data_IF_727098915008
#
_entry.id   IF_727098915008
#
_cell.length_a   1.000
_cell.length_b   1.000
_cell.length_c   1.000
_cell.angle_alpha   90.00
_cell.angle_beta   90.00
_cell.angle_gamma   90.00
#
_symmetry.space_group_name_H-M   'P 1'
#
loop_
_entity.id
_entity.type
_entity.pdbx_description
1 polymer ?
#
# COMPACT_ATOMS: atom_id res chain seq x y z
N UNK A 1 30.67 6.25 -13.51
CA UNK A 1 30.13 7.20 -12.42
C UNK A 1 30.62 6.15 -11.55
N UNK A 2 30.94 6.45 -10.33
CA UNK A 2 31.08 5.64 -9.29
C UNK A 2 29.65 5.25 -8.88
N UNK A 3 28.93 4.20 -9.01
CA UNK A 3 27.51 3.32 -8.97
C UNK A 3 27.28 3.50 -7.50
N UNK A 4 27.34 4.56 -6.52
CA UNK A 4 27.05 4.37 -5.11
C UNK A 4 25.61 5.26 -5.10
N UNK A 5 24.77 4.34 -4.58
CA UNK A 5 23.34 4.97 -4.44
C UNK A 5 22.73 4.53 -2.46
N UNK A 6 22.75 5.60 -2.45
CA UNK A 6 21.83 5.80 -0.74
C UNK A 6 20.69 4.80 -0.55
N UNK A 7 20.87 3.72 0.13
CA UNK A 7 19.80 2.86 0.57
C UNK A 7 19.03 2.56 1.91
N UNK A 8 17.66 3.05 2.15
CA UNK A 8 16.75 3.16 3.21
C UNK A 8 16.10 2.00 3.48
N UNK A 9 16.02 1.21 4.56
CA UNK A 9 14.94 0.25 4.60
C UNK A 9 14.27 1.28 5.85
N UNK A 10 12.79 0.99 5.30
CA UNK A 10 11.87 1.54 6.61
C UNK A 10 10.71 0.29 6.23
N UNK A 11 10.27 0.53 7.50
CA UNK A 11 8.82 -0.07 7.74
C UNK A 11 7.82 1.01 7.69
N UNK A 12 6.99 0.96 6.39
CA UNK A 12 5.76 1.53 6.45
C UNK A 12 4.66 1.33 7.34
N UNK A 13 3.42 2.09 7.59
CA UNK A 13 2.21 1.97 8.31
C UNK A 13 2.71 1.48 9.73
N UNK A 14 3.74 1.60 10.83
CA UNK A 14 4.06 1.32 11.89
C UNK A 14 4.77 2.24 12.71
N UNK A 15 4.91 2.68 13.93
CA UNK A 15 5.46 3.41 14.92
C UNK A 15 6.86 1.72 15.19
N UNK A 16 6.48 0.88 15.58
CA UNK A 16 7.12 -0.28 15.80
C UNK A 16 8.15 -0.95 15.01
N UNK A 17 9.87 -0.89 14.91
CA UNK A 17 10.69 -2.23 14.57
C UNK A 17 9.76 -2.92 14.53
N UNK A 18 10.01 -4.30 13.48
CA UNK A 18 9.29 -5.26 12.89
C UNK A 18 8.11 -5.54 12.94
N UNK A 19 7.20 -4.42 13.15
CA UNK A 19 6.37 -4.25 12.18
C UNK A 19 5.91 -3.31 11.29
N UNK A 20 4.89 -3.50 10.37
CA UNK A 20 5.00 -2.73 9.02
C UNK A 20 5.19 -3.06 8.09
N UNK A 21 5.07 -2.30 6.22
CA UNK A 21 5.22 -3.19 5.91
C UNK A 21 6.73 -2.73 5.29
N UNK A 22 8.02 -3.72 4.96
CA UNK A 22 9.18 -2.97 4.50
C UNK A 22 9.17 -2.47 3.26
N UNK A 23 9.95 -1.14 3.01
CA UNK A 23 10.04 -0.70 2.10
C UNK A 23 11.76 -0.51 1.48
N UNK A 24 12.15 -0.51 0.42
CA UNK A 24 13.49 -0.18 0.15
C UNK A 24 13.28 1.40 -0.56
N UNK A 25 14.15 2.43 -0.26
CA UNK A 25 13.77 3.81 -0.64
C UNK A 25 15.75 3.86 -1.34
N UNK A 26 15.19 4.43 -2.71
CA UNK A 26 16.45 4.91 -3.18
C UNK A 26 16.46 5.95 -3.76
N UNK A 27 17.45 6.86 -3.43
CA UNK A 27 17.37 8.54 -4.04
C UNK A 27 18.32 8.65 -4.96
N UNK A 28 17.87 9.01 -5.97
CA UNK A 28 18.75 8.45 -7.37
C UNK A 28 19.06 10.35 -7.77
N UNK A 29 20.25 10.36 -8.27
CA UNK A 29 20.41 11.37 -8.70
C UNK A 29 19.74 12.12 -9.87
N UNK A 30 19.64 11.15 -11.16
CA UNK A 30 19.03 10.92 -12.38
C UNK A 30 18.34 9.14 -12.25
N UNK A 31 17.91 8.76 -13.49
CA UNK A 31 16.82 7.89 -13.95
C UNK A 31 18.20 6.91 -13.84
N UNK A 32 18.48 5.73 -13.34
CA UNK A 32 19.36 4.79 -14.11
C UNK A 32 18.47 3.65 -15.11
N UNK A 33 19.34 2.94 -16.08
CA UNK A 33 18.09 2.05 -16.58
C UNK A 33 17.26 1.04 -15.57
N UNK A 34 16.02 0.94 -16.42
CA UNK A 34 14.81 0.09 -15.69
C UNK A 34 15.32 -1.63 -15.14
N UNK A 35 16.19 -1.87 -16.39
CA UNK A 35 16.58 -2.88 -15.49
C UNK A 35 17.79 -2.95 -14.34
N UNK A 36 18.35 -2.14 -14.36
CA UNK A 36 19.24 -1.95 -12.66
C UNK A 36 18.41 -2.15 -11.67
N UNK A 37 17.05 -1.18 -12.22
CA UNK A 37 16.17 -1.13 -11.06
C UNK A 37 15.41 -2.10 -10.51
N UNK A 38 15.53 -2.64 -11.26
CA UNK A 38 14.59 -4.55 -11.50
C UNK A 38 15.35 -5.42 -10.65
N UNK A 39 16.67 -5.24 -11.03
CA UNK A 39 17.94 -5.95 -10.03
C UNK A 39 18.35 -5.64 -8.84
N UNK A 40 18.43 -4.27 -8.83
CA UNK A 40 18.08 -3.89 -7.12
C UNK A 40 17.29 -3.93 -6.31
N UNK A 41 15.83 -4.11 -7.34
CA UNK A 41 14.72 -4.96 -6.19
C UNK A 41 14.63 -6.14 -5.81
N UNK A 42 15.20 -7.26 -6.68
CA UNK A 42 15.50 -8.35 -6.80
C UNK A 42 16.24 -8.91 -5.65
N UNK A 43 17.77 -7.88 -5.38
CA UNK A 43 18.62 -8.19 -4.72
C UNK A 43 18.06 -7.77 -3.52
N UNK A 44 17.35 -6.72 -3.50
CA UNK A 44 17.20 -6.13 -1.77
C UNK A 44 15.79 -7.24 -1.17
N UNK A 45 15.29 -7.75 -2.59
CA UNK A 45 14.64 -8.67 -2.04
C UNK A 45 12.99 -8.21 -0.60
N UNK A 46 12.83 -7.27 -0.82
CA UNK A 46 11.92 -6.53 0.16
C UNK A 46 10.82 -6.52 -0.67
N UNK A 47 9.33 -6.02 -0.36
CA UNK A 47 7.92 -5.97 -0.97
C UNK A 47 7.53 -5.24 -1.87
N UNK A 48 8.26 -3.93 -1.56
CA UNK A 48 8.76 -2.92 -2.90
C UNK A 48 9.77 -2.16 -2.39
N UNK A 49 11.10 -1.85 -3.58
CA UNK A 49 11.61 -0.63 -3.72
C UNK A 49 11.50 0.20 -4.44
N UNK A 50 11.64 1.48 -3.74
CA UNK A 50 10.75 3.01 -4.40
C UNK A 50 11.95 3.74 -4.39
N UNK A 51 12.34 3.84 -6.27
CA UNK A 51 12.89 4.50 -6.71
C UNK A 51 12.73 5.95 -6.90
N UNK A 52 13.04 7.35 -6.45
CA UNK A 52 13.13 8.71 -6.28
C UNK A 52 14.09 9.02 -7.05
N UNK A 53 13.85 10.11 -7.76
CA UNK A 53 14.64 11.11 -8.09
C UNK A 53 13.91 12.73 -7.87
N UNK A 54 14.76 13.61 -7.78
CA UNK A 54 14.06 15.57 -7.57
C UNK A 54 14.15 16.00 -9.33
N UNK A 55 12.72 16.29 -9.28
CA UNK A 55 12.78 16.69 -10.38
C UNK A 55 13.60 18.47 -10.84
N UNK A 56 14.40 18.59 -11.63
CA UNK A 56 15.47 19.33 -11.33
C UNK A 56 14.80 21.05 -11.24
N UNK A 57 13.69 21.46 -11.67
CA UNK A 57 13.04 22.59 -11.77
C UNK A 57 12.25 23.06 -9.91
N UNK A 58 12.15 22.47 -8.91
CA UNK A 58 11.01 22.61 -8.45
C UNK A 58 11.52 21.42 -6.89
N UNK A 59 12.07 22.11 -6.28
CA UNK A 59 12.24 21.46 -4.63
C UNK A 59 11.43 20.47 -4.50
N UNK A 60 10.41 21.11 -4.13
CA UNK A 60 9.11 19.67 -3.20
C UNK A 60 8.57 18.67 -4.90
N UNK A 61 8.94 18.96 -5.49
CA UNK A 61 8.66 17.49 -7.26
C UNK A 61 9.78 16.59 -7.00
N UNK A 62 8.72 15.25 -7.31
CA UNK A 62 9.64 14.38 -7.41
C UNK A 62 9.15 13.21 -8.38
N UNK A 63 9.95 12.40 -8.97
CA UNK A 63 9.80 11.27 -9.59
C UNK A 63 9.42 10.05 -9.08
N UNK A 64 8.87 9.12 -8.91
CA UNK A 64 8.89 7.86 -8.20
C UNK A 64 8.77 6.36 -9.36
N UNK A 65 9.28 5.48 -9.08
CA UNK A 65 9.07 4.18 -9.70
C UNK A 65 9.02 3.28 -8.94
N UNK A 66 8.28 2.20 -8.71
CA UNK A 66 8.04 1.30 -7.71
C UNK A 66 8.09 -0.25 -8.40
N UNK A 67 9.38 -0.85 -7.68
CA UNK A 67 9.10 -1.94 -8.38
C UNK A 67 9.48 -3.47 -6.58
N UNK A 68 8.53 -4.78 -7.69
CA UNK A 68 8.92 -5.63 -6.13
C UNK A 68 9.82 -6.62 -7.21
N UNK A 69 9.96 -7.78 -6.28
CA UNK A 69 11.59 -8.34 -6.85
C UNK A 69 11.23 -8.88 -8.02
N UNK A 70 10.12 -9.06 -8.72
CA UNK A 70 9.78 -9.39 -9.94
C UNK A 70 9.36 -9.03 -11.31
N UNK A 71 8.94 -7.46 -10.81
CA UNK A 71 8.34 -6.76 -11.60
C UNK A 71 8.41 -5.15 -11.33
N UNK A 72 7.82 -4.28 -11.97
CA UNK A 72 7.39 -2.64 -11.84
C UNK A 72 5.83 -3.16 -11.86
N UNK A 73 5.52 -1.85 -10.87
CA UNK A 73 3.98 -1.76 -10.44
C UNK A 73 3.84 -0.51 -10.49
N UNK A 74 2.40 -0.06 -11.12
CA UNK A 74 1.85 1.62 -11.11
C UNK A 74 1.91 2.35 -10.11
N UNK A 75 1.22 1.72 -8.64
CA UNK A 75 0.87 2.29 -7.79
C UNK A 75 1.54 1.56 -6.63
N UNK A 76 2.42 2.20 -5.61
CA UNK A 76 2.62 1.14 -4.35
C UNK A 76 2.41 2.90 -2.87
N UNK A 77 1.43 2.29 -1.93
CA UNK A 77 1.35 2.68 -0.89
C UNK A 77 2.41 2.73 -0.39
N UNK A 78 2.92 1.66 0.98
CA UNK A 78 3.62 1.69 1.50
C UNK A 78 4.99 2.07 1.52
N UNK A 79 5.70 2.09 0.78
CA UNK A 79 6.62 2.75 -0.26
C UNK A 79 6.69 4.27 -0.98
N UNK A 80 5.74 5.08 -1.22
CA UNK A 80 5.47 6.07 -1.31
C UNK A 80 5.80 6.98 0.32
N UNK A 81 4.81 6.34 1.23
CA UNK A 81 4.99 6.36 2.84
C UNK A 81 6.33 6.07 2.98
N UNK A 82 7.06 5.31 2.95
CA UNK A 82 8.29 4.91 2.87
C UNK A 82 9.32 6.18 2.65
N UNK A 83 9.16 6.76 1.39
CA UNK A 83 9.80 7.55 0.71
C UNK A 83 9.79 9.02 1.33
N UNK A 84 8.13 9.46 1.46
CA UNK A 84 8.04 10.62 2.12
C UNK A 84 8.37 10.97 3.57
N UNK A 85 8.73 9.82 4.41
CA UNK A 85 9.79 9.89 5.32
C UNK A 85 10.97 9.80 5.45
N UNK A 86 11.74 9.58 4.65
CA UNK A 86 12.80 9.60 4.16
C UNK A 86 12.97 10.87 3.81
N UNK A 87 12.34 11.31 2.77
CA UNK A 87 12.45 12.84 2.34
C UNK A 87 12.81 13.69 3.67
N UNK A 88 11.46 13.77 4.51
CA UNK A 88 11.10 14.44 5.90
C UNK A 88 12.37 14.39 6.78
N UNK A 89 12.85 12.99 7.44
CA UNK A 89 13.24 12.60 8.50
C UNK A 89 14.40 12.21 7.98
N UNK A 90 14.58 12.29 6.97
CA UNK A 90 16.55 12.11 6.83
C UNK A 90 17.03 13.25 6.28
N UNK A 91 16.94 13.26 4.90
CA UNK A 91 16.95 14.48 3.97
C UNK A 91 16.45 15.83 4.41
N UNK A 92 15.53 15.80 5.29
CA UNK A 92 15.34 17.21 5.79
C UNK A 92 14.10 18.10 5.21
N UNK A 93 14.47 17.52 3.98
CA UNK A 93 12.84 18.31 3.18
C UNK A 93 11.86 18.67 3.39
N UNK A 94 11.07 19.92 2.98
CA UNK A 94 9.88 20.16 3.09
C UNK A 94 8.62 20.03 2.75
N UNK A 95 7.74 19.35 3.45
CA UNK A 95 6.61 19.10 2.54
C UNK A 95 5.59 19.83 2.08
N UNK A 96 4.68 19.90 1.36
CA UNK A 96 4.25 19.05 1.00
C UNK A 96 4.85 18.49 -0.54
N UNK A 97 5.33 17.20 -0.59
CA UNK A 97 6.10 16.56 -1.59
C UNK A 97 4.93 16.40 -2.85
N UNK A 98 5.08 16.96 -4.23
CA UNK A 98 4.65 16.37 -5.48
C UNK A 98 5.45 15.53 -6.35
N UNK A 99 4.82 14.19 -6.03
CA UNK A 99 5.02 13.08 -6.46
C UNK A 99 4.44 12.41 -7.84
N UNK A 100 5.29 12.23 -9.00
CA UNK A 100 4.84 12.39 -10.25
C UNK A 100 5.57 10.40 -10.37
N UNK A 101 4.59 9.88 -10.97
CA UNK A 101 4.88 8.14 -11.24
C UNK A 101 4.18 8.07 -12.67
N UNK A 102 5.42 7.02 -12.83
CA UNK A 102 5.65 6.44 -14.62
C UNK A 102 4.27 6.37 -15.04
N UNK A 103 3.41 6.05 -14.51
CA UNK A 103 1.59 5.95 -14.63
C UNK A 103 1.18 6.83 -14.74
N UNK A 104 1.65 7.89 -14.74
CA UNK A 104 0.95 9.47 -14.21
C UNK A 104 0.19 9.88 -13.00
N UNK A 105 0.38 8.99 -12.15
CA UNK A 105 -0.43 9.26 -10.92
C UNK A 105 0.27 10.20 -10.47
N UNK A 106 -0.68 11.13 -10.37
CA UNK A 106 -0.11 12.44 -9.63
C UNK A 106 -0.25 12.36 -7.64
N UNK A 107 0.39 12.30 -6.90
CA UNK A 107 0.26 11.96 -5.41
C UNK A 107 0.97 13.00 -4.65
N UNK A 108 0.15 13.61 -3.76
CA UNK A 108 0.96 14.43 -2.77
C UNK A 108 1.19 13.53 -1.16
N UNK A 109 2.02 13.64 -0.58
CA UNK A 109 2.87 13.23 0.54
C UNK A 109 3.27 14.63 1.22
N UNK A 110 2.47 14.25 2.37
CA UNK A 110 2.59 15.56 3.41
C UNK A 110 3.27 14.76 4.47
N UNK A 111 3.75 16.07 5.36
CA UNK A 111 4.18 15.17 7.27
C UNK A 111 3.69 15.95 8.34
N UNK A 112 2.91 15.55 9.12
CA UNK A 112 2.17 15.94 9.96
C UNK A 112 3.16 16.46 11.30
N UNK A 113 2.63 17.68 11.60
CA UNK A 113 2.90 17.70 13.05
C UNK A 113 3.32 16.96 14.43
N UNK A 114 2.25 15.73 14.06
CA UNK A 114 2.09 14.52 14.89
C UNK A 114 3.13 13.27 14.66
N UNK A 115 3.93 13.73 13.01
CA UNK A 115 5.15 12.51 12.52
C UNK A 115 4.68 11.63 12.03
N UNK A 116 3.09 11.98 12.10
CA UNK A 116 2.42 10.90 10.92
C UNK A 116 3.03 11.68 9.39
N UNK A 117 2.54 10.52 8.47
CA UNK A 117 2.88 11.04 6.91
C UNK A 117 1.12 10.56 6.15
N UNK A 118 0.77 11.81 5.64
CA UNK A 118 -0.07 11.76 4.75
C UNK A 118 -0.20 11.68 3.36
N UNK A 119 -0.46 10.51 2.81
CA UNK A 119 -1.03 10.45 1.18
C UNK A 119 -1.93 10.80 0.91
N UNK A 120 -2.21 11.64 -0.21
CA UNK A 120 -3.29 11.74 -1.07
C UNK A 120 -3.33 10.81 -1.96
N UNK A 121 -3.75 9.81 -2.17
CA UNK A 121 -4.52 9.02 -3.42
C UNK A 121 -5.82 8.93 -4.46
N UNK A 122 -5.33 8.97 -5.52
CA UNK A 122 -6.90 8.42 -6.28
C UNK A 122 -7.70 8.14 -5.35
N UNK A 123 -8.92 8.32 -5.57
CA UNK A 123 -10.34 7.27 -5.44
C UNK A 123 -10.31 5.96 -5.89
N UNK A 124 -10.72 4.93 -5.67
CA UNK A 124 -10.93 2.92 -6.53
C UNK A 124 -12.27 3.21 -6.24
N UNK A 125 -12.99 3.12 -7.59
CA UNK A 125 -13.81 3.06 -7.30
C UNK A 125 -14.55 1.26 -7.65
N UNK A 126 -14.92 0.84 -6.70
CA UNK A 126 -15.96 -0.76 -6.69
C UNK A 126 -17.19 -0.80 -7.48
N UNK A 127 -16.98 -1.84 -7.72
CA UNK A 127 -18.29 -2.03 -8.40
C UNK A 127 -18.68 -3.71 -7.74
N UNK A 128 -19.65 -4.03 -7.38
CA UNK A 128 -20.36 -4.85 -6.75
C UNK A 128 -20.67 -6.09 -7.65
N UNK A 129 -20.23 -7.21 -7.07
CA UNK A 129 -20.33 -9.03 -8.52
C UNK A 129 -20.66 -9.77 -7.36
N UNK A 130 -21.27 -10.56 -7.86
CA UNK A 130 -21.54 -11.87 -7.83
C UNK A 130 -20.71 -12.76 -7.09
N UNK A 131 -20.65 -13.55 -6.51
CA UNK A 131 -19.33 -14.91 -5.74
C UNK A 131 -19.18 -15.52 -6.16
N UNK A 132 -17.58 -15.60 -6.95
CA UNK A 132 -17.19 -16.48 -7.84
C UNK A 132 -17.00 -17.46 -7.02
N UNK A 133 -16.71 -18.92 -7.96
CA UNK A 133 -16.32 -20.08 -7.35
C UNK A 133 -15.30 -19.88 -6.02
N UNK A 134 -14.52 -19.43 -6.36
CA UNK A 134 -13.48 -19.32 -4.85
C UNK A 134 -14.04 -19.08 -3.75
N UNK A 135 -15.00 -18.08 -3.98
CA UNK A 135 -15.48 -17.46 -2.67
C UNK A 135 -16.41 -18.39 -2.14
N UNK A 136 -17.31 -19.22 -2.96
CA UNK A 136 -18.16 -19.83 -2.56
C UNK A 136 -18.00 -21.42 -2.21
N UNK A 137 -16.36 -21.51 -2.85
CA UNK A 137 -15.73 -22.85 -2.34
C UNK A 137 -15.31 -22.52 -0.67
N UNK A 138 -14.91 -20.84 -0.37
CA UNK A 138 -14.08 -21.33 0.79
C UNK A 138 -14.81 -20.22 1.98
N UNK A 139 -15.77 -19.78 2.00
CA UNK A 139 -16.62 -19.40 2.81
C UNK A 139 -17.87 -19.78 2.24
N UNK A 140 -18.71 -19.59 3.63
CA UNK A 140 -20.02 -20.16 4.24
C UNK A 140 -20.86 -18.63 3.42
N UNK A 141 -21.58 -18.98 2.32
CA UNK A 141 -23.03 -17.60 1.83
C UNK A 141 -23.02 -16.47 3.16
N UNK A 142 -23.49 -17.12 3.96
CA UNK A 142 -23.97 -16.76 5.45
C UNK A 142 -22.85 -15.49 6.11
N UNK A 143 -21.53 -15.88 5.80
CA UNK A 143 -20.25 -15.02 6.08
C UNK A 143 -19.78 -14.16 5.43
N UNK A 144 -20.25 -14.07 3.99
CA UNK A 144 -20.11 -13.26 3.08
C UNK A 144 -21.42 -12.14 3.46
N UNK A 145 -21.02 -10.72 3.36
CA UNK A 145 -21.36 -9.45 3.42
C UNK A 145 -21.82 -9.02 1.94
N UNK A 146 -20.90 -9.14 1.19
CA UNK A 146 -20.89 -9.09 -0.30
C UNK A 146 -19.68 -8.73 -1.13
N UNK A 147 -19.56 -9.29 -2.55
CA UNK A 147 -18.27 -8.91 -3.38
C UNK A 147 -17.88 -8.02 -4.20
N UNK A 148 -17.09 -7.66 -4.83
CA UNK A 148 -16.69 -6.21 -5.27
C UNK A 148 -15.49 -6.12 -6.47
N UNK A 149 -15.11 -5.90 -7.28
CA UNK A 149 -14.26 -5.77 -8.06
C UNK A 149 -13.54 -4.36 -8.29
N UNK A 150 -12.65 -4.11 -8.20
CA UNK A 150 -11.85 -2.66 -8.44
C UNK A 150 -11.52 -2.86 -9.92
N UNK A 151 -11.98 -2.51 -11.05
CA UNK A 151 -11.19 -2.46 -12.55
C UNK A 151 -10.07 -1.14 -12.13
N UNK A 152 -9.70 -1.46 -13.72
CA UNK A 152 -8.43 -0.66 -13.74
C UNK A 152 -7.26 -1.21 -13.43
N UNK A 153 -6.28 -0.45 -13.04
CA UNK A 153 -4.89 -0.66 -12.58
C UNK A 153 -4.83 -1.52 -11.40
N UNK A 154 -5.39 -1.68 -10.48
CA UNK A 154 -5.83 -1.99 -9.22
C UNK A 154 -6.88 -2.84 -9.71
N UNK A 155 -6.53 -4.00 -10.50
CA UNK A 155 -7.77 -5.08 -10.40
C UNK A 155 -7.99 -6.17 -9.25
N UNK A 156 -8.66 -5.51 -7.79
CA UNK A 156 -8.64 -6.04 -7.07
C UNK A 156 -10.11 -6.91 -6.73
N UNK A 157 -9.69 -8.07 -6.41
CA UNK A 157 -11.11 -8.68 -6.26
C UNK A 157 -11.55 -8.67 -4.22
N UNK A 158 -12.47 -8.08 -4.16
CA UNK A 158 -12.91 -7.72 -2.59
C UNK A 158 -13.72 -8.53 -2.49
N UNK A 159 -13.66 -9.00 -1.12
CA UNK A 159 -14.61 -9.63 -0.02
C UNK A 159 -15.05 -9.10 1.38
N UNK A 160 -16.11 -8.47 1.23
CA UNK A 160 -16.68 -8.04 2.52
C UNK A 160 -17.18 -9.06 3.48
N UNK A 161 -16.48 -9.35 4.85
CA UNK A 161 -17.14 -10.45 5.62
C UNK A 161 -17.78 -10.20 6.49
N UNK A 162 -18.84 -10.48 7.47
CA UNK A 162 -19.29 -10.41 8.73
C UNK A 162 -18.73 -10.32 9.72
N UNK A 163 -17.80 -11.66 9.64
CA UNK A 163 -17.12 -11.84 11.17
C UNK A 163 -15.76 -11.71 10.79
N UNK A 164 -15.07 -10.57 11.65
CA UNK A 164 -13.37 -10.40 11.69
C UNK A 164 -12.90 -11.22 12.24
N UNK A 165 -13.48 -12.75 12.64
CA UNK A 165 -12.64 -13.80 13.38
C UNK A 165 -12.38 -14.73 11.55
N UNK A 166 -13.47 -14.25 11.13
CA UNK A 166 -13.11 -15.29 9.42
C UNK A 166 -12.21 -13.93 8.49
N UNK A 167 -11.85 -13.52 8.75
CA UNK A 167 -10.82 -12.13 7.96
C UNK A 167 -9.55 -12.93 8.94
N UNK A 168 -9.71 -13.21 10.23
CA UNK A 168 -8.36 -13.36 10.77
C UNK A 168 -7.78 -14.77 10.63
N UNK A 169 -8.49 -15.89 10.55
CA UNK A 169 -8.60 -17.46 10.74
C UNK A 169 -8.60 -18.06 8.78
N UNK A 170 -8.81 -17.12 8.38
CA UNK A 170 -8.64 -17.23 6.72
C UNK A 170 -7.64 -18.20 6.70
N UNK A 171 -7.65 -19.20 5.72
CA UNK A 171 -6.32 -19.67 5.20
C UNK A 171 -6.07 -20.04 4.00
N UNK A 172 -5.41 -18.66 3.25
CA UNK A 172 -5.61 -18.89 1.68
C UNK A 172 -5.04 -20.27 1.24
N UNK A 173 -5.67 -20.58 -0.50
CA UNK A 173 -4.45 -21.24 -1.49
C UNK A 173 -4.22 -19.97 -2.51
N UNK A 174 -3.11 -20.09 -1.59
CA UNK A 174 -2.46 -19.29 -2.96
C UNK A 174 -2.20 -19.50 -4.68
N UNK A 175 -2.56 -20.91 -5.06
CA UNK A 175 -2.14 -20.79 -6.38
C UNK A 175 -3.57 -20.66 -7.04
N UNK A 176 -4.90 -21.09 -5.98
CA UNK A 176 -6.04 -20.63 -6.31
C UNK A 176 -6.42 -19.06 -6.38
N UNK A 177 -6.03 -18.67 -5.38
CA UNK A 177 -5.92 -17.15 -5.57
C UNK A 177 -5.40 -16.37 -7.14
N UNK A 178 -3.92 -16.91 -7.30
CA UNK A 178 -3.23 -16.93 -8.60
C UNK A 178 -4.10 -17.04 -9.79
N UNK A 179 -5.04 -17.88 -9.75
CA UNK A 179 -5.96 -18.07 -10.93
C UNK A 179 -7.62 -16.95 -10.80
N UNK A 180 -7.61 -16.29 -9.88
CA UNK A 180 -8.52 -15.32 -9.78
C UNK A 180 -8.42 -14.43 -11.02
N UNK A 181 -9.21 -13.62 -11.76
CA UNK A 181 -9.32 -12.86 -12.83
C UNK A 181 -9.42 -11.04 -11.98
N UNK A 182 -7.91 -11.17 -11.28
CA UNK A 182 -7.62 -9.79 -10.52
C UNK A 182 -6.42 -10.08 -9.83
N UNK A 183 -5.67 -8.80 -9.86
CA UNK A 183 -4.79 -8.78 -9.22
C UNK A 183 -4.07 -9.59 -7.96
N UNK A 184 -5.33 -9.10 -7.08
CA UNK A 184 -5.38 -9.94 -5.60
C UNK A 184 -6.40 -10.13 -5.12
N UNK A 185 -6.82 -10.31 -3.99
CA UNK A 185 -8.20 -10.86 -3.23
C UNK A 185 -7.21 -9.76 -2.03
N UNK A 186 -8.64 -9.24 -1.48
CA UNK A 186 -8.95 -8.82 -0.64
C UNK A 186 -9.79 -8.95 0.15
N UNK A 187 -9.61 -8.81 1.41
CA UNK A 187 -10.87 -9.43 2.51
C UNK A 187 -10.63 -8.50 3.30
N UNK A 188 -12.28 -7.74 3.93
CA UNK A 188 -12.09 -6.97 4.89
C UNK A 188 -13.54 -7.21 6.06
N UNK A 189 -13.52 -6.89 7.27
CA UNK A 189 -14.56 -7.03 8.29
C UNK A 189 -14.30 -5.90 8.77
N UNK A 190 -15.39 -5.28 9.67
CA UNK A 190 -15.72 -4.58 10.76
C UNK A 190 -15.38 -5.29 11.88
N UNK A 191 -14.29 -4.76 12.76
CA UNK A 191 -14.24 -4.71 14.15
C UNK A 191 -14.73 -4.50 14.72
N UNK A 192 -14.56 -2.74 14.97
CA UNK A 192 -15.25 -2.07 16.27
C UNK A 192 -16.07 -0.93 15.08
N UNK A 193 -17.43 -0.99 15.14
CA UNK A 193 -17.90 0.03 13.75
C UNK A 193 -18.20 1.16 14.85
N UNK A 194 -18.17 1.34 16.13
CA UNK A 194 -18.32 2.63 16.94
C UNK A 194 -17.31 3.35 17.39
N UNK A 195 -15.97 2.79 16.99
CA UNK A 195 -14.91 3.47 16.89
C UNK A 195 -14.06 3.48 15.55
N UNK A 196 -14.86 3.38 14.42
CA UNK A 196 -14.86 3.15 12.82
C UNK A 196 -13.47 2.05 12.57
N UNK A 197 -13.45 1.37 13.42
CA UNK A 197 -12.21 0.59 12.82
C UNK A 197 -12.84 -0.97 12.23
N UNK A 198 -11.63 -1.59 11.35
CA UNK A 198 -11.55 -2.70 10.48
C UNK A 198 -10.43 -3.49 9.80
N UNK A 199 -10.86 -4.73 10.29
CA UNK A 199 -9.59 -6.20 9.58
C UNK A 199 -9.47 -5.80 8.25
N UNK A 200 -8.35 -5.82 7.85
CA UNK A 200 -8.36 -6.37 6.55
C UNK A 200 -6.75 -7.68 6.12
N UNK A 201 -7.46 -8.63 4.99
CA UNK A 201 -6.24 -9.10 4.54
C UNK A 201 -5.83 -8.78 3.03
N UNK A 202 -4.41 -8.81 2.52
CA UNK A 202 -4.39 -8.91 0.99
C UNK A 202 -3.67 -9.79 0.37
N UNK A 203 -3.56 -10.69 -0.68
CA UNK A 203 -3.45 -11.54 -0.95
C UNK A 203 -2.96 -11.56 -2.67
N UNK A 204 -1.97 -11.19 -2.92
CA UNK A 204 -1.87 -11.02 -4.26
C UNK A 204 0.01 -11.52 -4.63
N UNK A 205 -0.61 -13.11 -4.73
CA UNK A 205 0.54 -14.09 -5.31
C UNK A 205 1.03 -13.84 -6.59
N UNK A 206 0.38 -12.99 -7.87
CA UNK A 206 0.43 -13.20 -8.99
C UNK A 206 1.59 -11.87 -9.68
N UNK A 207 1.76 -10.97 -8.30
CA UNK A 207 2.72 -10.01 -8.16
C UNK A 207 4.15 -10.13 -7.89
N UNK A 208 3.84 -11.81 -7.15
CA UNK A 208 5.18 -12.36 -6.08
C UNK A 208 4.74 -12.16 -4.92
N UNK A 209 3.64 -11.36 -4.27
CA UNK A 209 3.69 -11.18 -3.02
C UNK A 209 2.11 -12.14 -2.27
N UNK A 210 2.77 -13.16 -1.77
CA UNK A 210 1.89 -13.88 -0.96
C UNK A 210 0.91 -13.39 -0.39
N UNK A 211 1.41 -13.10 1.02
CA UNK A 211 0.78 -11.73 1.57
C UNK A 211 1.47 -10.23 1.70
N UNK A 212 0.52 -9.40 1.31
CA UNK A 212 0.97 -8.05 1.58
C UNK A 212 0.74 -7.55 2.85
N UNK A 213 1.57 -7.09 3.81
CA UNK A 213 1.21 -6.49 5.39
C UNK A 213 0.72 -5.47 5.83
N UNK A 214 0.65 -4.50 4.80
CA UNK A 214 -0.35 -3.33 4.52
C UNK A 214 0.18 -2.73 3.06
N UNK A 215 -1.12 -2.55 2.45
CA UNK A 215 -1.47 -2.06 1.02
C UNK A 215 -2.14 -1.16 1.08
N UNK A 216 -0.97 0.10 0.62
CA UNK A 216 -1.91 1.38 0.49
C UNK A 216 -2.85 1.93 -0.15
N UNK A 217 -2.49 0.75 -1.47
CA UNK A 217 -3.27 1.06 -3.09
C UNK A 217 -4.62 0.12 -2.65
N UNK A 218 -4.81 -1.33 -1.77
CA UNK A 218 -5.94 -1.51 -1.39
C UNK A 218 -7.10 -0.67 -0.72
N UNK A 219 -6.53 -0.08 0.48
CA UNK A 219 -6.69 1.18 1.53
C UNK A 219 -7.60 2.02 0.50
N UNK A 220 -7.48 2.48 -0.97
CA UNK A 220 -8.18 3.51 -1.48
C UNK A 220 -9.86 2.92 -2.08
N UNK A 221 -9.41 1.40 -2.31
CA UNK A 221 -10.60 0.82 -2.32
C UNK A 221 -11.37 0.70 -1.15
N UNK A 222 -10.99 0.14 -0.12
CA UNK A 222 -11.36 -0.39 1.45
C UNK A 222 -12.10 1.28 1.70
N UNK A 223 -11.40 2.89 1.70
CA UNK A 223 -12.20 4.19 2.05
C UNK A 223 -13.27 3.89 1.14
N UNK A 224 -13.71 3.79 0.62
CA UNK A 224 -14.90 4.38 -0.44
C UNK A 224 -15.72 2.97 -0.21
N UNK A 225 -15.87 1.73 0.01
CA UNK A 225 -16.46 0.53 0.71
C UNK A 225 -16.87 1.19 1.88
N UNK A 226 -16.26 1.16 2.85
CA UNK A 226 -16.55 1.65 4.89
C UNK A 226 -17.29 2.97 4.08
N UNK A 227 -16.86 4.21 3.65
CA UNK A 227 -17.53 5.48 3.63
C UNK A 227 -19.18 5.16 3.38
N UNK A 228 -19.27 4.77 2.33
CA UNK A 228 -20.37 4.08 1.60
C UNK A 228 -21.36 3.24 2.40
N UNK A 229 -21.31 2.30 3.20
CA UNK A 229 -21.72 1.20 4.32
C UNK A 229 -21.78 2.01 5.61
N UNK A 230 -21.31 3.18 6.01
CA UNK A 230 -20.73 3.86 7.19
C UNK A 230 -20.45 5.17 6.92
N UNK A 231 -21.71 6.06 6.39
CA UNK A 231 -22.05 7.28 6.25
C UNK A 231 -21.25 8.58 6.96
N UNK A 232 -20.26 8.97 7.37
CA UNK A 232 -20.05 9.40 8.38
C UNK A 232 -18.80 10.72 7.96
N UNK A 233 -19.69 12.10 8.26
CA UNK A 233 -19.33 13.33 7.93
C UNK A 233 -17.68 14.02 8.57
N UNK A 234 -16.59 13.63 7.79
CA UNK A 234 -14.98 13.80 8.12
C UNK A 234 -14.54 12.79 8.71
N UNK A 235 -15.09 11.63 9.16
CA UNK A 235 -14.60 11.10 9.96
C UNK A 235 -13.55 9.80 9.32
N UNK A 236 -11.96 9.44 10.27
CA UNK A 236 -11.24 8.70 9.72
C UNK A 236 -11.60 7.35 10.09
N UNK A 237 -11.32 6.43 9.28
CA UNK A 237 -11.51 4.69 9.47
C UNK A 237 -10.32 3.91 10.23
N UNK A 238 -10.25 3.62 10.92
CA UNK A 238 -8.98 2.82 11.40
C UNK A 238 -8.96 1.73 11.09
N UNK A 239 -7.86 1.30 10.26
CA UNK A 239 -7.29 -0.29 9.40
C UNK A 239 -6.20 -0.80 10.08
N UNK A 240 -6.10 -2.27 10.56
CA UNK A 240 -5.47 -2.92 10.68
C UNK A 240 -5.07 -3.72 9.56
N UNK A 241 -4.02 -3.89 8.74
CA UNK A 241 -3.92 -5.55 7.91
C UNK A 241 -3.15 -5.95 8.47
N UNK A 242 -2.85 -7.66 8.22
CA UNK A 242 -1.71 -8.03 8.13
C UNK A 242 -1.96 -9.28 8.98
N UNK A 243 -1.38 -10.50 8.81
CA UNK A 243 -0.94 -11.72 9.74
C UNK A 243 -1.56 -11.20 11.47
N UNK A 244 -1.04 -12.24 12.36
CA UNK A 244 -1.16 -12.48 13.79
C UNK A 244 0.40 -12.15 14.25
N UNK A 245 1.39 -12.13 13.30
CA UNK A 245 2.67 -12.12 13.96
C UNK A 245 3.68 -10.57 13.11
N UNK A 246 2.84 -10.37 11.86
CA UNK A 246 3.19 -8.27 11.80
C UNK A 246 1.92 -7.90 10.81
N UNK A 247 1.89 -6.73 11.47
CA UNK A 247 0.87 -6.11 10.52
C UNK A 247 1.20 -4.34 10.52
N UNK A 248 0.60 -3.82 9.87
CA UNK A 248 0.69 -2.62 9.64
C UNK A 248 -1.13 -1.75 9.99
N UNK A 249 -1.03 -0.54 10.34
CA UNK A 249 -1.94 0.05 11.18
C UNK A 249 -1.81 1.77 10.29
N UNK A 250 -3.02 2.01 9.67
CA UNK A 250 -3.55 2.72 9.06
C UNK A 250 -4.70 3.71 9.46
N UNK A 251 -4.98 5.43 9.00
CA UNK A 251 -6.32 5.74 8.79
C UNK A 251 -6.43 6.00 7.64
N UNK A 252 -7.67 5.96 7.63
CA UNK A 252 -8.65 5.99 5.94
C UNK A 252 -9.21 6.97 6.36
N UNK A 253 -9.91 8.13 5.12
CA UNK A 253 -10.35 8.99 4.90
C UNK A 253 -10.92 9.24 3.35
N UNK A 254 -11.85 9.15 3.25
CA UNK A 254 -12.54 9.81 1.59
C UNK A 254 -12.38 11.43 1.77
N UNK A 255 -12.27 12.27 1.05
CA UNK A 255 -12.10 13.60 0.69
C UNK A 255 -12.34 13.83 -0.70
N UNK A 256 -13.38 14.56 -1.26
CA UNK A 256 -14.05 14.64 -2.19
C UNK A 256 -13.75 13.21 -3.21
N UNK A 257 -12.96 13.38 -4.09
CA UNK A 257 -13.03 12.28 -5.33
C UNK A 257 -11.20 11.82 -4.43
N UNK A 258 -10.87 11.57 -3.61
CA UNK A 258 -9.55 11.05 -3.04
C UNK A 258 -9.62 10.78 -1.85
N UNK A 259 -9.02 9.86 -1.69
CA UNK A 259 -8.33 9.46 -0.84
C UNK A 259 -7.25 9.35 0.60
N UNK A 260 -7.37 10.29 1.95
CA UNK A 260 -6.12 10.54 2.40
C UNK A 260 -6.11 9.16 3.06
N UNK A 261 -5.15 8.79 3.47
CA UNK A 261 -4.13 7.53 3.78
C UNK A 261 -2.94 8.41 5.12
N UNK A 262 -2.98 8.13 6.46
CA UNK A 262 -2.04 8.76 7.42
C UNK A 262 -1.57 7.38 8.40
N UNK A 263 0.03 7.53 8.42
CA UNK A 263 0.40 6.54 9.23
C UNK A 263 1.71 7.47 9.69
N UNK A 264 2.63 5.72 10.14
CA UNK A 264 3.94 6.34 10.62
C UNK A 264 4.72 5.70 9.84
N UNK A 265 5.59 5.43 9.91
CA UNK A 265 7.24 5.02 9.74
C UNK A 265 7.81 4.75 9.93
N UNK A 266 9.05 3.36 10.37
CA UNK A 266 10.29 3.60 10.88
C UNK A 266 11.25 3.31 10.04
N UNK A 267 12.35 3.43 10.33
CA UNK A 267 13.55 3.13 9.45
C UNK A 267 14.37 2.45 9.98
N UNK A 268 14.60 1.07 9.22
CA UNK A 268 15.15 -0.16 9.89
C UNK A 268 16.93 -0.10 9.62
N UNK A 269 17.02 0.39 8.70
CA UNK A 269 18.53 -0.08 7.75
C UNK A 269 19.02 1.57 6.95
N UNK A 270 20.23 2.30 7.37
CA UNK A 270 20.55 3.10 6.35
C UNK A 270 21.82 2.66 5.38
N UNK A 271 22.12 3.07 4.22
CA UNK A 271 23.79 1.76 3.74
C UNK A 271 24.06 2.80 2.47
N UNK A 272 24.70 2.35 1.93
CA UNK A 272 25.40 2.48 0.53
C UNK A 272 24.66 0.95 -0.44
N UNK A 273 24.16 0.82 -1.67
CA UNK A 273 24.77 0.28 -2.67
C UNK A 273 25.56 0.58 -3.70
N UNK A 274 26.43 -0.75 -4.75
CA UNK A 274 26.98 0.19 -5.86
C UNK A 274 26.89 -0.82 -6.77
N UNK A 275 26.86 -0.10 -7.75
CA UNK A 275 26.02 -0.60 -8.83
C UNK A 275 27.65 -0.35 -10.13
#
# INVERSE_FOLDING_TARGET
MNGQIEFYQVNAFTSHLFQGNPAGVFILPEWIPEESMQQVAKEANLSTSAFLFQDTDKESQYRIRWFTPTCEISLCGHATLAAGWVLTHVLRKTPPFHIKSQSNFSLVVDALPSGEIQLDFPLAHVTKVEPNEYVKKNFEESDVEGCYFAGGEQDDYFVALKDVNTVNKFKPDMEEIKRLPARGLLLSSAEDITSYQFRTRFFAPKIGINEDIATGSAHCLLASYWHQKYPSNNQWFHSQQGSSSRKGSMKVKLHQNRVLILSRARMYLKGTIFL
#
